data_IF_299312066069
#
_entry.id   IF_299312066069
#
_cell.length_a   1.000
_cell.length_b   1.000
_cell.length_c   1.000
_cell.angle_alpha   90.00
_cell.angle_beta   90.00
_cell.angle_gamma   90.00
#
_symmetry.space_group_name_H-M   'P 1'
#
loop_
_entity.id
_entity.type
_entity.pdbx_description
1 polymer ?
#
# COMPACT_ATOMS: atom_id res chain seq x y z
N UNK A 1 1.95 6.17 -9.17
CA UNK A 1 0.39 5.51 -7.63
C UNK A 1 0.39 6.71 -6.59
N UNK A 2 -0.77 7.12 -6.56
CA UNK A 2 -0.62 8.01 -5.47
C UNK A 2 -2.07 6.93 -4.18
N UNK A 3 -0.98 7.05 -3.63
CA UNK A 3 -1.47 5.92 -2.32
C UNK A 3 -1.96 7.29 -0.71
N UNK A 4 -2.88 6.55 -0.05
CA UNK A 4 -3.45 7.18 1.03
C UNK A 4 -3.69 6.45 2.06
N UNK A 5 -2.68 6.64 3.52
CA UNK A 5 -2.82 5.48 4.38
C UNK A 5 -4.03 6.15 4.97
N UNK A 6 -4.11 5.26 5.96
CA UNK A 6 -5.23 5.04 7.18
C UNK A 6 -5.36 6.38 8.20
N UNK A 7 -4.21 6.81 8.31
CA UNK A 7 -4.17 8.32 9.09
C UNK A 7 -3.96 9.45 8.28
N UNK A 8 -4.38 9.28 6.88
CA UNK A 8 -4.38 10.39 5.78
C UNK A 8 -3.36 11.06 5.17
N UNK A 9 -2.49 10.58 5.57
CA UNK A 9 -1.08 11.03 4.91
C UNK A 9 -0.91 10.60 3.54
N UNK A 10 -0.86 11.36 2.59
CA UNK A 10 -0.81 11.11 0.96
C UNK A 10 0.90 11.16 0.36
N UNK A 11 1.46 9.96 -0.29
CA UNK A 11 2.41 9.40 -0.91
C UNK A 11 1.95 9.44 -2.40
N UNK A 12 3.18 9.44 -3.36
CA UNK A 12 3.84 9.30 -4.46
C UNK A 12 4.72 8.40 -4.43
N UNK A 13 3.95 6.74 -4.47
CA UNK A 13 4.85 5.88 -5.38
C UNK A 13 4.84 5.52 -6.34
N UNK A 14 6.51 5.92 -7.24
CA UNK A 14 7.22 5.22 -8.12
C UNK A 14 6.85 4.27 -8.98
N UNK A 15 5.84 4.20 -10.03
CA UNK A 15 5.27 2.89 -10.48
C UNK A 15 6.56 1.65 -10.49
N UNK A 16 7.47 1.27 -10.64
CA UNK A 16 8.63 1.09 -11.02
C UNK A 16 8.94 0.29 -9.84
N UNK A 17 8.58 1.10 -8.73
CA UNK A 17 8.97 0.58 -7.18
C UNK A 17 7.69 -0.52 -6.56
N UNK A 18 6.19 0.22 -7.23
CA UNK A 18 5.20 -0.83 -6.68
C UNK A 18 4.19 -1.50 -7.83
N UNK A 19 4.63 -2.07 -8.99
CA UNK A 19 4.24 -2.34 -10.21
C UNK A 19 3.90 -3.90 -9.89
N UNK A 20 4.56 -4.59 -8.37
CA UNK A 20 4.63 -5.68 -7.70
C UNK A 20 4.20 -5.32 -6.45
N UNK A 21 3.36 -7.14 -5.97
CA UNK A 21 2.90 -6.80 -4.66
C UNK A 21 3.93 -7.03 -3.60
N UNK A 22 5.27 -7.24 -3.54
CA UNK A 22 6.03 -7.02 -2.51
C UNK A 22 7.04 -5.63 -2.96
N UNK A 23 6.72 -5.32 -4.05
CA UNK A 23 7.14 -3.51 -4.13
C UNK A 23 6.19 -2.85 -3.53
N UNK A 24 5.21 -2.38 -3.86
CA UNK A 24 3.75 -2.09 -3.06
C UNK A 24 4.37 -1.82 -1.53
N UNK A 25 3.85 -3.28 -0.79
CA UNK A 25 4.26 -3.75 0.34
C UNK A 25 5.22 -3.43 1.04
N UNK A 26 6.48 -3.36 0.31
CA UNK A 26 8.17 -2.38 1.18
C UNK A 26 8.00 -0.92 0.89
N UNK A 27 7.11 -0.60 0.12
CA UNK A 27 6.73 0.72 0.29
C UNK A 27 5.72 1.33 1.43
N UNK A 28 4.84 0.75 1.63
CA UNK A 28 3.86 0.68 2.63
C UNK A 28 4.62 0.10 3.97
N UNK A 29 5.51 -0.49 4.35
CA UNK A 29 6.38 -0.88 5.74
C UNK A 29 7.00 -0.01 5.60
N UNK A 30 7.47 0.68 4.78
CA UNK A 30 8.72 2.34 4.82
C UNK A 30 8.02 3.36 5.33
N UNK A 31 6.66 3.81 4.59
CA UNK A 31 5.96 4.38 5.13
C UNK A 31 5.35 4.38 6.38
N UNK A 32 4.79 3.16 7.42
CA UNK A 32 5.08 3.04 8.35
C UNK A 32 6.09 2.73 9.53
N UNK A 33 6.66 2.80 9.11
CA UNK A 33 8.08 2.70 9.84
C UNK A 33 8.20 3.20 11.08
N UNK A 34 7.76 4.55 11.17
CA UNK A 34 7.26 5.78 12.63
C UNK A 34 6.14 5.71 13.03
N UNK A 35 5.40 5.30 12.37
CA UNK A 35 3.77 5.15 13.10
C UNK A 35 3.72 4.33 13.86
N UNK A 36 2.82 4.90 15.25
CA UNK A 36 3.11 4.15 16.47
C UNK A 36 2.34 2.75 16.37
N UNK A 37 1.00 3.27 16.84
CA UNK A 37 -0.21 2.02 17.14
C UNK A 37 0.00 1.16 15.75
N UNK A 38 -0.02 1.66 14.80
CA UNK A 38 -0.27 1.05 13.63
C UNK A 38 0.36 0.44 13.02
N UNK A 39 1.58 0.94 12.71
CA UNK A 39 2.87 0.65 12.30
C UNK A 39 3.22 -0.86 12.01
N UNK A 40 2.99 -1.72 13.77
CA UNK A 40 3.21 -3.38 13.88
C UNK A 40 2.26 -4.01 12.72
N UNK A 41 0.71 -3.36 13.49
CA UNK A 41 -0.03 -3.80 12.14
C UNK A 41 0.38 -4.18 10.57
N UNK A 42 0.72 -3.31 10.50
CA UNK A 42 0.39 -3.55 8.93
C UNK A 42 2.31 -3.98 8.52
N UNK A 43 3.15 -4.10 9.75
CA UNK A 43 4.11 -5.05 9.10
C UNK A 43 4.01 -6.35 9.04
N UNK A 44 2.89 -6.58 10.11
CA UNK A 44 1.91 -7.83 10.26
C UNK A 44 1.27 -8.45 9.03
N UNK A 45 1.17 -7.07 7.81
CA UNK A 45 0.25 -7.14 6.90
C UNK A 45 -1.29 -7.16 7.27
N UNK A 46 -1.84 -7.15 8.06
CA UNK A 46 -3.26 -6.84 8.84
C UNK A 46 -3.54 -5.33 8.28
N UNK A 47 -3.92 -5.35 6.76
CA UNK A 47 -4.57 -4.23 6.44
C UNK A 47 -5.42 -4.71 5.04
N UNK A 48 -6.39 -4.14 4.57
CA UNK A 48 -6.73 -4.05 2.89
C UNK A 48 -6.35 -2.81 2.09
N UNK A 49 -5.77 -3.17 1.03
CA UNK A 49 -5.69 -2.06 -0.12
C UNK A 49 -7.38 -1.76 -0.75
N UNK A 50 -7.35 -0.43 -0.59
CA UNK A 50 -8.89 0.05 -1.40
C UNK A 50 -8.56 1.05 -2.58
N UNK A 51 -8.75 0.14 -3.53
CA UNK A 51 -8.77 0.58 -4.66
C UNK A 51 -10.41 2.47 -4.94
N UNK A 52 -9.48 2.80 -6.31
CA UNK A 52 -10.43 4.60 -6.25
C UNK A 52 -11.55 4.28 -6.26
N UNK A 53 -12.17 3.30 -6.51
CA UNK A 53 -13.91 2.94 -6.53
C UNK A 53 -14.43 2.43 -4.91
N UNK A 54 -13.63 2.09 -4.16
CA UNK A 54 -13.90 1.45 -3.11
C UNK A 54 -14.20 0.11 -3.13
N UNK A 55 -13.23 -0.28 -3.87
CA UNK A 55 -13.14 -2.07 -3.74
C UNK A 55 -11.62 -2.78 -2.97
N UNK A 56 -11.41 -3.94 -2.66
CA UNK A 56 -10.66 -4.45 -1.79
C UNK A 56 -9.94 -4.93 -2.61
N UNK A 57 -8.47 -4.72 -3.24
CA UNK A 57 -7.58 -5.17 -3.95
C UNK A 57 -6.66 -6.43 -3.28
N UNK A 58 -7.04 -7.69 -3.77
CA UNK A 58 -6.06 -8.44 -3.02
C UNK A 58 -4.83 -8.35 -3.37
N UNK A 59 -3.49 -9.11 -2.62
CA UNK A 59 -2.77 -9.88 -3.34
C UNK A 59 -2.15 -9.81 -4.24
N UNK A 60 -2.90 -10.92 -4.67
CA UNK A 60 -2.81 -11.85 -5.90
C UNK A 60 -3.32 -11.53 -7.00
N UNK A 61 -3.75 -10.33 -7.06
CA UNK A 61 -4.46 -9.45 -8.22
C UNK A 61 -3.87 -8.17 -8.33
N UNK A 62 -2.89 -7.63 -7.69
CA UNK A 62 -2.38 -6.28 -7.83
C UNK A 62 -1.63 -6.38 -8.89
N UNK A 63 -1.33 -6.62 -9.61
CA UNK A 63 -0.13 -6.92 -11.14
C UNK A 63 -0.96 -6.59 -12.01
N UNK A 64 -2.57 -7.21 -11.98
CA UNK A 64 -3.42 -6.94 -12.75
C UNK A 64 -4.49 -5.55 -12.79
N UNK A 65 -4.13 -4.96 -11.80
CA UNK A 65 -5.13 -3.84 -11.49
C UNK A 65 -4.84 -2.73 -11.28
N UNK A 66 -3.09 -2.95 -11.13
CA UNK A 66 -2.57 -1.76 -11.38
C UNK A 66 -1.77 -0.97 -12.22
N UNK A 67 -1.66 0.00 -12.10
CA UNK A 67 -1.57 1.25 -13.93
C UNK A 67 -0.56 2.55 -13.41
N UNK A 68 -0.11 2.85 -14.41
CA UNK A 68 1.17 4.14 -14.22
C UNK A 68 0.15 5.26 -13.58
#
# INVERSE_FOLDING_TARGET
IRFKDAVGRKFMFPFHLACTWAGVENLINQAFLHVDVIGPIVKEGRYDLIGPSGEVILPQIWETVIEP
#
